data_IF_639129788767
#
_entry.id   IF_639129788767
#
_cell.length_a   1.000
_cell.length_b   1.000
_cell.length_c   1.000
_cell.angle_alpha   90.00
_cell.angle_beta   90.00
_cell.angle_gamma   90.00
#
_symmetry.space_group_name_H-M   'P 1'
#
loop_
_entity.id
_entity.type
_entity.pdbx_description
1 polymer ?
#
# COMPACT_ATOMS: atom_id res chain seq x y z
N UNK A 1 -30.51 10.74 -7.19
CA UNK A 1 -30.71 11.30 -5.41
C UNK A 1 -29.70 11.69 -5.47
N UNK A 2 -29.41 13.02 -4.65
CA UNK A 2 -28.10 13.80 -3.80
C UNK A 2 -29.12 13.76 -2.64
N UNK A 3 -28.41 13.31 -1.63
CA UNK A 3 -28.48 13.56 -0.24
C UNK A 3 -26.92 14.19 0.59
N UNK A 4 -27.24 15.53 0.83
CA UNK A 4 -26.27 16.09 1.90
C UNK A 4 -26.34 15.52 3.32
N UNK A 5 -25.60 14.64 4.36
CA UNK A 5 -25.28 14.68 5.35
C UNK A 5 -24.80 15.82 6.10
N UNK A 6 -25.30 16.15 6.84
CA UNK A 6 -24.19 16.80 8.40
C UNK A 6 -22.84 16.58 8.12
N UNK A 7 -22.28 15.99 7.66
CA UNK A 7 -20.80 16.01 7.50
C UNK A 7 -20.29 16.61 5.91
N UNK A 8 -21.42 17.21 5.15
CA UNK A 8 -20.95 17.47 3.39
C UNK A 8 -20.86 16.18 2.78
N UNK A 9 -20.67 14.95 3.07
CA UNK A 9 -21.18 14.03 2.24
C UNK A 9 -22.18 13.59 0.97
N UNK A 10 -21.73 13.77 -0.21
CA UNK A 10 -22.97 13.48 -0.56
C UNK A 10 -22.99 11.64 -1.08
N UNK A 11 -24.35 11.57 -1.38
CA UNK A 11 -24.71 10.11 -1.65
C UNK A 11 -25.40 10.51 -3.26
N UNK A 12 -24.89 9.71 -3.97
CA UNK A 12 -25.09 9.45 -5.77
C UNK A 12 -25.20 8.05 -5.61
N UNK A 13 -26.46 8.12 -6.99
CA UNK A 13 -26.45 6.36 -6.83
C UNK A 13 -26.61 6.84 -9.08
N UNK A 14 -26.16 5.73 -9.74
CA UNK A 14 -25.95 5.78 -11.05
C UNK A 14 -26.00 4.55 -11.62
N UNK A 15 -26.73 4.33 -12.90
CA UNK A 15 -26.49 3.08 -13.11
C UNK A 15 -25.48 2.86 -13.99
N UNK A 16 -24.75 1.77 -14.16
CA UNK A 16 -23.33 1.33 -14.55
C UNK A 16 -23.67 -0.28 -15.29
N UNK A 17 -23.03 -0.17 -16.59
CA UNK A 17 -23.44 -1.14 -17.20
C UNK A 17 -21.66 -2.38 -17.18
N UNK A 18 -21.77 -3.19 -16.08
CA UNK A 18 -20.96 -4.03 -15.67
C UNK A 18 -21.23 -5.19 -16.70
N UNK A 19 -19.94 -6.02 -17.41
CA UNK A 19 -19.83 -7.27 -18.24
C UNK A 19 -21.49 -7.34 -18.78
N UNK A 20 -22.01 -7.82 -18.71
CA UNK A 20 -23.84 -7.79 -19.46
C UNK A 20 -24.94 -7.42 -18.85
N UNK A 21 -24.81 -6.97 -17.34
CA UNK A 21 -25.76 -6.42 -16.69
C UNK A 21 -25.92 -4.39 -16.59
N UNK A 22 -27.07 -4.51 -16.51
CA UNK A 22 -26.92 -2.74 -16.09
C UNK A 22 -27.24 -2.62 -14.25
N UNK A 23 -26.50 -2.23 -13.74
CA UNK A 23 -26.80 -2.40 -11.91
C UNK A 23 -26.70 -1.03 -11.88
N UNK A 24 -26.93 -0.74 -10.12
CA UNK A 24 -27.40 0.47 -9.78
C UNK A 24 -26.34 0.37 -9.38
N UNK A 25 -24.87 1.08 -9.05
CA UNK A 25 -23.96 1.08 -8.30
C UNK A 25 -24.13 2.55 -7.37
N UNK A 26 -23.98 2.97 -6.01
CA UNK A 26 -23.96 3.66 -5.44
C UNK A 26 -22.77 4.25 -4.83
N UNK A 27 -22.79 5.56 -4.47
CA UNK A 27 -20.93 6.09 -4.11
C UNK A 27 -21.51 6.97 -3.38
N UNK A 28 -20.27 7.30 -2.09
CA UNK A 28 -20.24 8.31 -1.12
C UNK A 28 -18.87 8.84 -1.62
N UNK A 29 -19.43 10.42 -2.02
CA UNK A 29 -18.14 11.54 -2.44
C UNK A 29 -18.26 12.42 -1.52
N UNK A 30 -17.15 12.70 -0.90
CA UNK A 30 -16.64 14.11 0.43
C UNK A 30 -16.17 14.69 -0.51
N UNK A 31 -16.17 16.54 -0.83
CA UNK A 31 -14.91 17.59 -0.83
C UNK A 31 -14.89 16.87 -2.26
N UNK A 32 -15.66 16.36 -3.33
CA UNK A 32 -15.24 15.96 -4.84
C UNK A 32 -14.82 14.09 -5.09
N UNK A 33 -14.43 13.73 -4.10
CA UNK A 33 -13.50 12.22 -3.61
C UNK A 33 -14.61 11.62 -3.45
N UNK A 34 -14.00 10.32 -4.31
CA UNK A 34 -14.85 9.03 -4.41
C UNK A 34 -14.29 8.31 -2.81
N UNK A 35 -15.18 8.31 -1.49
CA UNK A 35 -14.87 7.40 -0.63
C UNK A 35 -15.32 6.41 -0.47
N UNK A 36 -16.79 5.73 -0.70
CA UNK A 36 -17.18 4.56 -0.89
C UNK A 36 -17.91 3.98 -1.83
N UNK A 37 -18.10 2.91 -2.77
CA UNK A 37 -18.73 2.72 -3.93
C UNK A 37 -19.22 1.58 -3.64
N UNK A 38 -20.47 0.58 -4.47
CA UNK A 38 -20.77 -0.23 -4.59
C UNK A 38 -22.20 -0.63 -4.92
N UNK A 39 -23.03 -1.86 -5.28
CA UNK A 39 -24.02 -2.24 -5.05
C UNK A 39 -25.10 -1.79 -3.79
N UNK A 40 -26.67 -1.44 -3.63
CA UNK A 40 -27.28 -1.11 -2.81
C UNK A 40 -27.00 -2.18 -1.39
N UNK A 41 -26.69 -3.45 -1.52
CA UNK A 41 -26.82 -3.97 -0.38
C UNK A 41 -25.94 -4.35 0.60
N UNK A 42 -24.63 -3.93 -0.34
CA UNK A 42 -23.43 -3.62 0.13
C UNK A 42 -23.07 -2.59 0.66
N UNK A 43 -23.45 -1.37 -0.07
CA UNK A 43 -23.44 0.27 0.12
C UNK A 43 -23.78 0.27 1.18
N UNK A 44 -25.13 0.34 1.58
CA UNK A 44 -25.76 0.83 2.95
C UNK A 44 -25.06 0.75 4.18
N UNK A 45 -24.39 -0.91 3.94
CA UNK A 45 -24.20 -1.40 5.26
C UNK A 45 -22.18 -0.44 5.64
N UNK A 46 -21.45 -0.16 4.55
CA UNK A 46 -20.47 0.64 4.73
C UNK A 46 -20.71 1.56 4.85
N UNK A 47 -21.55 2.41 4.44
CA UNK A 47 -22.41 3.84 4.55
C UNK A 47 -22.86 4.15 6.34
N UNK A 48 -23.51 2.97 6.76
CA UNK A 48 -23.83 3.34 8.25
C UNK A 48 -22.35 2.65 9.28
N UNK A 49 -21.88 2.14 8.34
CA UNK A 49 -20.38 2.00 9.18
C UNK A 49 -19.62 2.97 8.94
N UNK A 50 -19.51 4.04 7.98
CA UNK A 50 -18.88 5.46 8.03
C UNK A 50 -19.21 6.40 9.03
N UNK A 51 -20.55 6.23 8.70
CA UNK A 51 -20.90 7.22 9.92
C UNK A 51 -21.04 7.24 11.28
N UNK A 52 -20.82 5.71 11.82
CA UNK A 52 -20.51 5.10 13.09
C UNK A 52 -18.81 5.84 13.31
N UNK A 53 -18.22 5.30 12.68
CA UNK A 53 -16.84 5.39 13.24
C UNK A 53 -16.55 7.06 12.97
N UNK A 54 -16.94 8.08 11.98
CA UNK A 54 -17.16 9.46 11.98
C UNK A 54 -17.50 10.22 13.02
N UNK A 55 -18.93 9.48 13.44
CA UNK A 55 -19.09 9.70 15.17
C UNK A 55 -17.97 9.22 16.09
N UNK A 56 -17.31 8.47 16.47
CA UNK A 56 -16.92 7.81 17.31
C UNK A 56 -15.39 8.76 17.84
N UNK A 57 -14.62 8.72 16.39
CA UNK A 57 -13.58 8.90 16.38
C UNK A 57 -13.64 10.73 14.96
N UNK A 58 -14.00 11.38 14.38
CA UNK A 58 -14.75 11.99 14.03
C UNK A 58 -13.60 12.39 12.44
N UNK A 59 -14.27 13.31 11.77
CA UNK A 59 -13.91 13.12 10.54
C UNK A 59 -12.61 13.02 9.80
N UNK A 60 -11.82 13.95 10.65
CA UNK A 60 -10.60 14.12 10.03
C UNK A 60 -9.63 13.21 10.66
N UNK A 61 -9.59 12.25 11.62
CA UNK A 61 -8.59 11.46 11.78
C UNK A 61 -9.35 9.82 10.96
N UNK A 62 -10.53 9.88 10.72
CA UNK A 62 -11.17 9.15 9.72
C UNK A 62 -10.21 9.15 8.10
N UNK A 63 -10.31 10.41 8.30
CA UNK A 63 -9.92 10.56 6.74
C UNK A 63 -8.54 10.68 6.36
N UNK A 64 -7.39 10.85 7.44
CA UNK A 64 -6.03 10.84 7.88
C UNK A 64 -5.37 9.38 7.89
N UNK A 65 -6.81 7.90 8.39
CA UNK A 65 -5.75 7.11 7.49
C UNK A 65 -6.53 6.66 6.42
N UNK A 66 -6.89 7.16 5.57
CA UNK A 66 -6.94 7.30 4.37
C UNK A 66 -6.18 8.03 3.51
N UNK A 67 -6.33 9.41 3.80
CA UNK A 67 -4.57 9.91 3.69
C UNK A 67 -3.16 9.48 3.57
N UNK A 68 -3.34 8.62 2.56
CA UNK A 68 -1.74 7.91 2.34
C UNK A 68 -0.67 8.67 2.74
N UNK A 69 0.41 8.87 3.04
CA UNK A 69 1.94 9.49 3.12
C UNK A 69 2.43 9.19 4.73
N UNK A 70 1.84 8.84 5.59
CA UNK A 70 2.29 9.50 7.18
C UNK A 70 2.06 8.45 7.96
N UNK A 71 2.28 7.05 7.15
CA UNK A 71 2.64 5.76 8.46
C UNK A 71 3.65 5.10 8.63
N UNK A 72 4.32 5.49 9.96
CA UNK A 72 5.34 5.40 10.51
C UNK A 72 6.04 4.15 10.79
N UNK A 73 5.44 2.83 9.59
CA UNK A 73 5.57 1.37 9.69
C UNK A 73 4.17 1.17 10.32
N UNK A 74 3.01 1.45 10.55
CA UNK A 74 2.05 0.88 10.78
C UNK A 74 1.34 0.69 9.69
N UNK A 75 0.61 -0.37 8.99
CA UNK A 75 -0.18 -0.68 7.97
C UNK A 75 -1.35 -0.02 7.93
N UNK A 76 -1.88 0.09 6.78
CA UNK A 76 -3.25 0.66 6.51
C UNK A 76 -3.90 -0.32 6.15
N UNK A 77 -3.48 -1.02 5.81
CA UNK A 77 -3.92 -2.95 5.40
C UNK A 77 -4.91 -3.52 6.42
N UNK A 78 -4.21 -3.31 7.80
CA UNK A 78 -4.65 -4.03 9.24
C UNK A 78 -5.86 -3.41 9.31
N UNK A 79 -6.61 -4.42 9.54
CA UNK A 79 -8.13 -4.12 10.00
C UNK A 79 -8.79 -5.32 10.33
N UNK A 80 -9.66 -5.16 11.13
CA UNK A 80 -10.68 -6.26 11.57
C UNK A 80 -11.81 -6.40 11.45
N UNK A 81 -12.38 -5.27 9.85
CA UNK A 81 -13.61 -4.99 9.07
C UNK A 81 -13.76 -6.53 8.64
N UNK A 82 -14.84 -7.06 8.66
CA UNK A 82 -15.34 -8.31 7.98
C UNK A 82 -15.25 -8.29 6.40
N UNK A 83 -15.78 -7.33 5.90
CA UNK A 83 -15.53 -7.54 4.87
C UNK A 83 -14.51 -7.52 3.72
N UNK A 84 -13.54 -6.14 4.43
CA UNK A 84 -12.21 -6.16 4.13
C UNK A 84 -11.33 -7.56 4.27
N UNK A 85 -12.06 -8.06 5.55
CA UNK A 85 -10.88 -9.53 5.95
C UNK A 85 -11.16 -10.76 4.65
N UNK A 86 -12.49 -10.48 4.47
CA UNK A 86 -13.18 -11.47 3.58
C UNK A 86 -12.62 -11.42 1.96
N UNK A 87 -12.51 -10.10 1.57
CA UNK A 87 -11.64 -9.49 0.54
C UNK A 87 -10.22 -9.28 0.54
N UNK A 88 -9.23 -9.91 1.05
CA UNK A 88 -8.07 -10.27 1.57
C UNK A 88 -8.55 -11.22 1.29
N UNK A 89 -9.09 -12.26 1.68
CA UNK A 89 -9.09 -13.39 1.36
C UNK A 89 -9.16 -14.17 0.29
N UNK A 90 -10.45 -13.82 -0.39
CA UNK A 90 -10.36 -14.18 -1.66
C UNK A 90 -9.60 -13.69 -2.58
N UNK A 91 -9.24 -12.39 -2.21
CA UNK A 91 -8.01 -11.76 -3.45
C UNK A 91 -6.54 -12.73 -3.15
N UNK A 92 -5.83 -12.88 -1.67
CA UNK A 92 -4.68 -13.32 -1.58
C UNK A 92 -4.91 -14.80 -2.75
N UNK A 93 -5.71 -15.41 -2.12
CA UNK A 93 -6.29 -16.88 -2.76
C UNK A 93 -5.90 -16.81 -4.55
N UNK A 94 -6.86 -15.57 -4.94
CA UNK A 94 -6.28 -15.37 -6.09
C UNK A 94 -5.38 -14.90 -7.22
N UNK A 95 -4.83 -14.13 -6.22
CA UNK A 95 -3.05 -13.73 -6.43
C UNK A 95 -2.24 -14.57 -6.76
N UNK A 96 -2.32 -15.73 -5.75
CA UNK A 96 -1.29 -16.96 -5.51
C UNK A 96 -1.37 -17.96 -7.00
N UNK A 97 -2.33 -17.42 -7.91
CA UNK A 97 -2.22 -18.59 -8.68
C UNK A 97 -2.02 -17.79 -10.07
N UNK A 98 -1.75 -16.32 -10.28
CA UNK A 98 -1.65 -15.86 -11.73
C UNK A 98 0.02 -15.44 -11.61
N UNK A 99 -0.11 -15.27 -13.10
CA UNK A 99 1.10 -15.15 -13.38
C UNK A 99 0.91 -13.62 -14.27
N UNK A 100 1.23 -12.17 -13.71
CA UNK A 100 1.08 -11.50 -14.32
C UNK A 100 2.22 -10.90 -15.58
N UNK A 101 1.72 -10.79 -16.61
CA UNK A 101 2.04 -9.88 -17.76
C UNK A 101 2.88 -8.61 -17.64
N UNK A 102 2.02 -7.90 -17.21
CA UNK A 102 2.43 -6.23 -16.89
C UNK A 102 2.28 -6.09 -15.60
N UNK A 103 3.18 -6.75 -14.64
CA UNK A 103 3.39 -6.09 -12.76
C UNK A 103 3.17 -5.24 -12.47
N UNK A 104 3.63 -4.09 -13.12
CA UNK A 104 3.65 -2.60 -13.02
C UNK A 104 2.57 -2.04 -12.41
N UNK A 105 1.37 -2.32 -13.61
CA UNK A 105 0.31 -2.14 -13.49
C UNK A 105 -1.07 -2.18 -12.87
N UNK A 106 -0.51 -3.22 -12.37
CA UNK A 106 -0.93 -4.11 -11.08
C UNK A 106 -0.68 -3.64 -9.59
N UNK A 107 0.80 -3.20 -9.59
CA UNK A 107 0.93 -2.96 -7.91
C UNK A 107 0.19 -2.42 -7.15
N UNK A 108 -0.52 -1.66 -7.21
CA UNK A 108 -1.90 -1.00 -6.37
C UNK A 108 -2.64 -1.68 -6.06
N UNK A 109 -2.90 -2.61 -7.17
CA UNK A 109 -3.70 -3.57 -6.38
C UNK A 109 -3.32 -4.94 -5.58
N UNK A 110 -2.13 -5.32 -5.60
CA UNK A 110 -1.64 -6.17 -5.24
C UNK A 110 -0.50 -5.90 -3.79
N UNK A 111 -0.10 -4.54 -3.79
CA UNK A 111 0.73 -4.20 -2.88
C UNK A 111 0.53 -4.52 -1.42
N UNK A 112 -0.42 -4.47 -1.05
CA UNK A 112 -1.45 -5.20 0.55
C UNK A 112 -0.73 -6.43 0.72
N UNK A 113 -0.80 -6.98 -0.07
CA UNK A 113 -0.71 -8.50 -0.05
C UNK A 113 0.78 -9.62 0.51
N UNK A 114 2.08 -8.56 0.10
CA UNK A 114 2.89 -8.79 0.42
C UNK A 114 3.45 -8.18 1.78
N UNK A 115 3.11 -7.89 3.01
CA UNK A 115 3.54 -8.14 3.91
C UNK A 115 2.50 -7.79 5.39
N UNK A 116 1.39 -8.70 4.21
CA UNK A 116 -0.16 -8.75 5.45
C UNK A 116 -0.17 -10.42 5.11
N UNK A 117 -1.05 -10.91 6.33
CA UNK A 117 -1.69 -12.52 6.64
C UNK A 117 -2.74 -12.06 7.29
N UNK A 118 -3.62 -13.27 7.40
CA UNK A 118 -4.74 -13.34 7.78
C UNK A 118 -4.55 -13.95 9.58
N UNK A 119 -5.35 -13.15 10.23
CA UNK A 119 -4.93 -14.09 11.49
C UNK A 119 -6.24 -13.93 12.37
N UNK A 120 -6.37 -14.76 13.47
CA UNK A 120 -7.35 -15.41 14.42
C UNK A 120 -7.24 -14.52 15.44
N UNK A 121 -7.96 -13.92 16.03
CA UNK A 121 -8.15 -13.32 17.37
C UNK A 121 -9.33 -13.27 17.88
N UNK A 122 -9.13 -14.03 19.19
CA UNK A 122 -10.60 -14.38 20.11
C UNK A 122 -11.46 -13.78 20.65
N UNK A 123 -10.78 -12.78 20.32
CA UNK A 123 -11.83 -11.34 21.28
C UNK A 123 -12.44 -10.86 19.61
N UNK A 124 -12.36 -10.99 18.95
CA UNK A 124 -12.72 -10.61 17.86
C UNK A 124 -14.10 -11.89 17.04
N UNK A 125 -15.68 -11.33 16.92
CA UNK A 125 -16.59 -11.93 16.45
C UNK A 125 -16.00 -12.90 14.43
N UNK A 126 -16.22 -14.29 15.09
CA UNK A 126 -15.81 -14.62 13.63
C UNK A 126 -16.64 -14.42 12.49
N UNK A 127 -16.10 -14.43 11.65
CA UNK A 127 -17.10 -13.93 9.96
C UNK A 127 -17.33 -15.69 9.66
N UNK A 128 -18.68 -15.70 8.94
CA UNK A 128 -19.21 -17.34 9.29
C UNK A 128 -18.50 -17.47 8.04
N UNK A 129 -18.15 -18.67 8.12
CA UNK A 129 -17.34 -19.82 6.85
C UNK A 129 -16.19 -18.94 6.93
N UNK A 130 -15.35 -18.40 7.92
CA UNK A 130 -13.99 -18.72 7.78
C UNK A 130 -13.47 -18.39 9.14
N UNK A 131 -12.21 -19.26 9.26
CA UNK A 131 -11.47 -19.34 10.18
C UNK A 131 -10.27 -17.89 10.57
N UNK A 132 -10.54 -17.07 10.75
CA UNK A 132 -9.97 -15.48 10.82
C UNK A 132 -10.71 -14.45 10.91
N UNK A 133 -10.36 -13.45 11.21
CA UNK A 133 -11.15 -12.16 11.70
C UNK A 133 -10.25 -11.00 11.60
N UNK A 134 -9.15 -11.23 11.36
CA UNK A 134 -8.33 -10.05 11.09
C UNK A 134 -7.27 -10.09 10.14
N UNK A 135 -7.04 -8.92 9.38
CA UNK A 135 -5.55 -8.70 8.38
C UNK A 135 -4.53 -8.37 9.44
N UNK A 136 -3.60 -8.76 9.78
CA UNK A 136 -2.24 -8.43 10.45
C UNK A 136 -1.19 -8.09 9.26
N UNK A 137 -0.20 -7.39 9.82
CA UNK A 137 1.03 -7.19 9.24
C UNK A 137 1.77 -8.42 9.97
N UNK A 138 2.95 -8.90 9.00
CA UNK A 138 3.89 -9.96 9.38
C UNK A 138 4.59 -9.64 9.93
N UNK A 139 5.58 -8.35 9.67
CA UNK A 139 6.43 -7.38 10.76
C UNK A 139 6.78 -6.26 10.82
N UNK A 140 6.94 -5.39 11.52
CA UNK A 140 7.04 -3.90 11.08
C UNK A 140 8.51 -3.50 10.92
N UNK A 141 9.48 -4.67 11.05
CA UNK A 141 11.06 -4.82 10.67
C UNK A 141 11.30 -5.21 9.46
N UNK A 142 10.09 -5.95 8.67
CA UNK A 142 10.03 -6.77 7.45
C UNK A 142 10.59 -5.85 5.95
N UNK A 143 10.89 -4.89 6.27
CA UNK A 143 10.90 -3.59 4.71
C UNK A 143 11.63 -4.92 4.15
N UNK A 144 13.04 -5.01 3.95
CA UNK A 144 13.64 -5.77 3.29
C UNK A 144 13.45 -6.59 2.40
N UNK A 145 12.56 -8.15 3.53
CA UNK A 145 12.29 -8.89 2.60
C UNK A 145 10.96 -8.44 1.88
N UNK A 146 10.31 -7.34 2.37
CA UNK A 146 9.26 -7.04 1.11
C UNK A 146 9.23 -6.22 -0.19
N UNK A 147 10.72 -5.30 0.17
CA UNK A 147 11.29 -5.09 -0.93
C UNK A 147 12.01 -5.86 -1.62
N UNK A 148 12.59 -7.33 -1.49
CA UNK A 148 12.72 -8.43 -2.00
C UNK A 148 11.83 -8.83 -2.98
N UNK A 149 10.60 -9.17 -2.04
CA UNK A 149 9.52 -9.44 -3.40
C UNK A 149 8.78 -8.83 -4.11
N UNK A 150 8.66 -7.58 -3.87
CA UNK A 150 8.16 -6.88 -4.70
C UNK A 150 9.19 -6.75 -6.07
N UNK A 151 10.61 -6.75 -5.88
CA UNK A 151 11.28 -6.57 -6.79
C UNK A 151 10.86 -7.47 -7.81
N UNK A 152 10.94 -9.23 -7.17
CA UNK A 152 11.10 -10.52 -7.87
C UNK A 152 9.29 -10.13 -8.94
N UNK A 153 8.40 -9.93 -7.81
CA UNK A 153 6.95 -9.25 -8.71
C UNK A 153 7.10 -8.32 -9.89
N UNK A 154 8.04 -7.31 -9.55
CA UNK A 154 7.83 -6.70 -11.08
C UNK A 154 8.76 -6.89 -12.30
N UNK A 155 9.99 -7.78 -11.74
CA UNK A 155 10.52 -8.24 -12.91
C UNK A 155 9.95 -9.89 -13.28
N UNK A 156 9.20 -10.54 -12.67
CA UNK A 156 8.78 -11.52 -13.31
C UNK A 156 7.37 -12.38 -13.65
N UNK A 157 6.52 -11.40 -12.61
CA UNK A 157 5.04 -10.99 -12.37
C UNK A 157 4.43 -12.40 -11.55
N UNK A 158 5.84 -12.89 -10.94
CA UNK A 158 4.80 -13.72 -9.81
C UNK A 158 4.95 -13.03 -8.59
N UNK A 159 3.47 -13.50 -7.76
CA UNK A 159 3.45 -12.56 -6.45
C UNK A 159 3.77 -13.50 -5.12
N UNK A 160 4.40 -13.18 -4.99
CA UNK A 160 4.20 -14.05 -2.89
C UNK A 160 4.35 -12.94 -2.13
N UNK A 161 3.93 -13.51 -0.30
CA UNK A 161 3.96 -12.84 0.57
C UNK A 161 5.62 -12.90 1.25
N UNK A 162 5.60 -11.96 1.48
CA UNK A 162 7.22 -11.83 1.95
C UNK A 162 7.31 -13.00 3.08
N UNK A 163 8.42 -13.42 3.40
CA UNK A 163 8.92 -13.78 4.94
C UNK A 163 9.44 -12.80 6.19
N UNK A 164 8.52 -13.34 7.25
CA UNK A 164 8.85 -12.27 8.25
C UNK A 164 10.52 -12.14 8.39
N UNK A 165 10.81 -11.09 8.64
CA UNK A 165 12.53 -10.46 8.86
C UNK A 165 12.57 -9.77 10.00
N UNK A 166 13.71 -9.65 10.67
CA UNK A 166 13.73 -8.48 11.72
C UNK A 166 15.12 -7.46 10.95
N UNK A 167 15.28 -6.53 11.65
CA UNK A 167 16.47 -5.78 10.78
C UNK A 167 17.09 -6.49 9.76
N UNK A 168 17.41 -5.91 8.87
CA UNK A 168 18.52 -6.99 7.83
C UNK A 168 19.50 -5.62 6.93
N UNK A 169 20.69 -6.13 7.37
CA UNK A 169 21.48 -5.14 6.50
C UNK A 169 21.50 -4.76 4.77
N UNK A 170 21.85 -3.96 4.32
CA UNK A 170 22.44 -3.56 3.20
C UNK A 170 22.98 -4.44 2.12
N UNK A 171 23.96 -5.73 2.56
CA UNK A 171 24.50 -6.81 2.03
C UNK A 171 23.71 -8.05 2.01
N UNK A 172 22.79 -8.64 3.15
CA UNK A 172 21.72 -9.15 3.10
C UNK A 172 20.50 -9.07 1.75
N UNK A 173 20.38 -7.69 1.66
CA UNK A 173 19.04 -7.19 0.79
C UNK A 173 19.56 -7.23 -0.36
N UNK A 174 20.93 -6.72 -1.11
CA UNK A 174 21.34 -6.41 -2.40
C UNK A 174 21.41 -7.92 -2.64
N UNK A 175 21.50 -9.01 -1.46
CA UNK A 175 22.44 -10.03 -2.28
C UNK A 175 20.77 -11.33 -2.71
N UNK A 176 19.64 -10.73 -2.55
CA UNK A 176 18.19 -10.99 -2.63
C UNK A 176 17.88 -10.15 -4.10
N UNK A 177 18.51 -9.34 -4.17
CA UNK A 177 18.12 -8.32 -5.25
C UNK A 177 18.84 -8.36 -6.57
N UNK A 178 19.94 -9.08 -6.61
CA UNK A 178 21.02 -9.13 -8.11
C UNK A 178 22.39 -8.39 -8.03
N UNK A 179 22.84 -8.01 -6.66
CA UNK A 179 23.59 -7.06 -5.84
C UNK A 179 23.64 -5.71 -6.26
N UNK A 180 24.66 -4.85 -6.38
CA UNK A 180 24.47 -3.06 -6.18
C UNK A 180 25.25 -2.66 -4.95
N UNK A 181 25.52 -1.10 -4.93
CA UNK A 181 25.79 -0.43 -3.77
C UNK A 181 25.16 0.66 -3.72
N UNK A 182 24.89 1.17 -1.86
CA UNK A 182 24.22 1.88 -2.10
C UNK A 182 24.94 3.42 -1.97
N UNK A 183 24.07 4.38 -2.51
CA UNK A 183 24.52 6.09 -2.76
C UNK A 183 24.11 7.15 -2.42
N UNK A 184 24.56 7.85 -1.88
CA UNK A 184 23.76 9.03 -1.38
C UNK A 184 23.32 9.39 -2.63
N UNK A 185 22.11 10.35 -2.94
CA UNK A 185 21.49 10.95 -3.53
C UNK A 185 21.15 12.47 -2.91
N UNK A 186 21.05 13.29 -3.59
CA UNK A 186 21.12 15.00 -3.20
C UNK A 186 19.36 15.23 -2.82
N UNK A 187 18.57 14.22 -3.42
CA UNK A 187 17.20 14.46 -3.33
C UNK A 187 16.28 13.83 -4.34
N UNK A 188 14.95 13.71 -4.25
CA UNK A 188 13.93 13.02 -4.99
C UNK A 188 13.64 13.44 -6.41
N UNK A 189 14.47 14.64 -6.55
CA UNK A 189 14.46 15.32 -7.74
C UNK A 189 15.50 14.81 -9.06
N UNK A 190 16.51 14.40 -8.01
CA UNK A 190 18.05 14.08 -9.05
C UNK A 190 17.95 12.42 -9.31
N UNK A 191 16.93 11.39 -8.33
CA UNK A 191 16.73 10.41 -8.62
C UNK A 191 15.83 10.22 -9.70
N UNK A 192 14.91 10.88 -9.65
CA UNK A 192 13.96 11.26 -11.26
C UNK A 192 14.58 11.06 -11.96
N UNK A 193 15.64 12.01 -12.03
CA UNK A 193 16.42 12.81 -13.31
C UNK A 193 17.66 11.44 -13.82
N UNK A 194 17.77 10.40 -12.41
CA UNK A 194 18.92 9.57 -13.24
C UNK A 194 18.53 7.84 -13.32
N UNK A 195 17.24 8.07 -13.01
CA UNK A 195 16.50 6.57 -13.40
C UNK A 195 15.48 6.85 -14.75
N UNK A 196 16.07 5.88 -15.80
CA UNK A 196 15.54 5.85 -17.08
C UNK A 196 14.22 5.01 -16.76
N UNK A 197 13.34 5.05 -18.03
CA UNK A 197 12.27 4.19 -17.98
C UNK A 197 12.13 2.61 -18.21
N UNK A 198 11.27 2.12 -17.06
CA UNK A 198 11.51 0.98 -16.22
C UNK A 198 12.31 0.95 -15.35
N UNK A 199 13.14 1.71 -14.97
CA UNK A 199 14.19 1.09 -13.94
C UNK A 199 13.71 0.98 -12.90
N UNK A 200 14.02 0.12 -11.64
CA UNK A 200 13.57 -0.33 -10.33
C UNK A 200 15.13 0.54 -9.04
N UNK A 201 14.73 0.99 -8.58
CA UNK A 201 15.72 1.44 -7.40
C UNK A 201 15.30 0.91 -5.95
N UNK A 202 16.33 0.55 -5.64
CA UNK A 202 15.86 0.68 -3.62
C UNK A 202 16.30 1.76 -3.21
N UNK A 203 15.39 2.48 -2.46
CA UNK A 203 16.07 3.35 -1.34
C UNK A 203 16.15 3.17 -0.16
N UNK A 204 16.83 3.69 0.56
CA UNK A 204 17.27 3.28 1.98
C UNK A 204 17.48 4.81 2.97
N UNK A 205 16.47 4.87 3.61
CA UNK A 205 16.04 6.40 4.43
C UNK A 205 16.37 5.81 6.32
N UNK A 206 18.00 6.17 6.61
CA UNK A 206 17.97 6.06 8.23
C UNK A 206 17.44 7.31 8.68
N UNK A 207 16.49 6.79 9.62
CA UNK A 207 15.86 7.78 10.75
C UNK A 207 16.87 8.12 11.82
N UNK A 208 17.31 6.95 12.20
CA UNK A 208 18.46 7.10 13.42
C UNK A 208 19.64 6.64 13.28
N UNK A 209 20.66 6.87 13.76
CA UNK A 209 21.94 6.47 14.15
C UNK A 209 22.23 6.15 15.42
N UNK A 210 22.22 4.68 16.09
CA UNK A 210 22.08 4.43 17.47
C UNK A 210 23.67 4.44 17.81
N UNK A 211 23.72 4.44 19.27
CA UNK A 211 25.40 4.57 20.00
C UNK A 211 26.02 2.75 19.73
N UNK A 212 25.09 2.08 19.51
CA UNK A 212 25.74 0.79 19.35
C UNK A 212 26.26 0.49 17.55
N UNK A 213 26.40 1.49 16.62
CA UNK A 213 26.70 1.27 15.07
C UNK A 213 25.34 1.37 14.35
N UNK A 214 24.03 0.43 14.98
CA UNK A 214 23.20 0.02 14.58
C UNK A 214 22.78 1.15 13.48
N UNK A 215 21.73 1.32 12.49
CA UNK A 215 20.90 2.46 12.06
C UNK A 215 20.06 2.09 12.18
N UNK A 216 19.00 2.46 12.16
CA UNK A 216 17.42 2.62 12.44
C UNK A 216 16.90 2.92 10.89
N UNK A 217 16.81 2.63 10.30
CA UNK A 217 16.40 3.10 8.37
C UNK A 217 14.86 2.42 8.36
N UNK A 218 14.49 2.68 6.67
CA UNK A 218 13.65 1.73 5.99
C UNK A 218 13.99 1.76 4.77
N UNK A 219 13.55 0.78 4.26
CA UNK A 219 13.74 0.50 2.66
C UNK A 219 12.13 0.91 2.32
N UNK A 220 12.30 1.42 0.28
CA UNK A 220 11.25 1.60 0.16
C UNK A 220 11.50 1.08 -1.47
N UNK A 221 11.06 0.94 -2.40
CA UNK A 221 11.13 0.84 -4.09
C UNK A 221 10.99 2.30 -4.25
N UNK A 222 11.97 2.70 -5.60
CA UNK A 222 11.39 3.35 -6.61
C UNK A 222 11.43 3.25 -8.19
N UNK A 223 10.37 3.52 -8.72
CA UNK A 223 10.35 2.73 -9.90
C UNK A 223 10.32 4.00 -11.48
N UNK A 224 10.68 4.04 -12.34
CA UNK A 224 10.49 5.12 -13.55
C UNK A 224 9.46 4.04 -14.39
N UNK A 225 8.64 5.25 -14.86
CA UNK A 225 7.13 4.65 -15.48
C UNK A 225 6.57 5.46 -16.13
N UNK A 226 6.02 5.33 -17.35
CA UNK A 226 5.19 6.51 -17.86
C UNK A 226 5.73 7.80 -17.51
N UNK A 227 7.18 7.66 -17.65
CA UNK A 227 8.02 9.17 -17.42
C UNK A 227 8.17 9.70 -15.99
N UNK A 228 7.53 8.84 -15.40
CA UNK A 228 7.05 9.70 -13.92
C UNK A 228 7.91 8.53 -13.22
N UNK A 229 8.10 9.49 -11.48
CA UNK A 229 8.97 8.09 -10.32
C UNK A 229 7.76 7.93 -9.58
N UNK A 230 7.71 6.70 -9.16
CA UNK A 230 6.46 6.13 -8.47
C UNK A 230 7.76 5.59 -7.19
N UNK A 231 6.80 6.06 -5.97
CA UNK A 231 7.83 4.78 -4.51
C UNK A 231 6.27 4.10 -4.63
N UNK A 232 6.99 2.78 -4.16
CA UNK A 232 6.21 1.69 -3.51
C UNK A 232 7.17 1.39 -1.27
N UNK A 233 6.03 1.26 -0.70
CA UNK A 233 6.28 1.09 0.31
C UNK A 233 5.40 -0.18 1.09
N UNK A 234 5.97 -1.60 0.72
CA UNK A 234 5.33 -2.62 0.82
C UNK A 234 4.87 -2.79 1.92
N UNK A 235 5.27 -2.38 3.16
CA UNK A 235 5.58 -2.74 4.46
C UNK A 235 4.45 -2.07 5.00
N UNK A 236 3.85 -1.03 4.58
CA UNK A 236 3.00 -0.18 5.31
C UNK A 236 1.55 0.05 3.90
N UNK A 237 1.85 -0.37 2.50
CA UNK A 237 1.25 -0.79 1.60
C UNK A 237 0.49 0.60 0.58
N UNK A 238 1.71 0.96 0.60
CA UNK A 238 1.46 3.13 -0.02
C UNK A 238 2.28 2.54 -1.70
N UNK A 239 1.48 3.36 -2.30
CA UNK A 239 1.71 3.74 -3.75
C UNK A 239 2.09 5.15 -4.10
N UNK A 240 2.85 5.69 -4.15
CA UNK A 240 3.03 7.61 -4.32
C UNK A 240 3.43 7.64 -5.28
N UNK A 241 2.91 8.41 -6.60
CA UNK A 241 3.49 9.34 -7.43
C UNK A 241 4.11 10.13 -6.95
N UNK A 242 5.24 10.32 -7.54
CA UNK A 242 6.58 11.64 -7.15
C UNK A 242 5.94 13.17 -7.85
N UNK A 243 5.27 14.27 -6.99
CA UNK A 243 4.65 15.01 -7.14
C UNK A 243 4.65 16.26 -6.42
N UNK A 244 4.13 17.60 -6.50
CA UNK A 244 4.18 18.41 -5.60
C UNK A 244 3.00 18.19 -5.13
N UNK A 245 2.68 17.48 -3.75
CA UNK A 245 1.58 16.45 -3.28
C UNK A 245 1.78 16.68 -1.84
N UNK A 246 0.83 16.71 -1.30
CA UNK A 246 0.83 16.61 0.59
C UNK A 246 1.08 15.12 0.48
N UNK A 247 0.17 14.05 -0.08
CA UNK A 247 0.67 12.40 -0.01
C UNK A 247 2.23 12.14 -0.15
N UNK A 248 2.91 12.84 -0.85
CA UNK A 248 4.18 12.91 -1.17
C UNK A 248 4.94 13.61 -0.50
N UNK A 249 4.97 14.33 -0.17
CA UNK A 249 5.62 15.19 0.84
C UNK A 249 5.56 14.60 2.16
N UNK A 250 4.39 13.99 2.70
CA UNK A 250 4.46 13.20 3.61
C UNK A 250 5.21 11.85 3.40
N UNK A 251 5.10 11.43 2.31
CA UNK A 251 6.10 9.96 2.02
C UNK A 251 7.65 10.50 2.41
N UNK A 252 8.35 11.42 1.43
CA UNK A 252 9.42 11.79 2.01
C UNK A 252 9.60 12.59 2.81
N UNK A 253 8.90 13.02 4.14
CA UNK A 253 9.50 13.59 5.05
C UNK A 253 9.06 12.93 6.40
N UNK A 254 9.28 11.41 6.22
CA UNK A 254 9.20 10.19 7.65
C UNK A 254 10.11 10.72 8.53
N UNK A 255 10.97 12.05 8.81
CA UNK A 255 11.80 12.31 9.35
C UNK A 255 13.23 11.32 9.37
N UNK A 256 13.63 10.94 8.01
CA UNK A 256 14.73 10.52 7.12
C UNK A 256 15.69 11.78 7.28
N UNK A 257 17.13 11.27 7.54
CA UNK A 257 18.23 12.24 7.51
C UNK A 257 18.48 12.45 6.36
N UNK A 258 18.78 11.70 5.63
CA UNK A 258 19.10 11.72 4.35
C UNK A 258 18.08 10.21 3.32
N UNK A 259 18.75 10.23 1.95
CA UNK A 259 18.63 9.25 1.49
C UNK A 259 19.37 8.70 0.57
N UNK A 260 19.56 7.19 0.49
CA UNK A 260 20.43 6.34 -0.48
C UNK A 260 19.69 5.30 -1.27
N UNK A 261 20.02 5.31 -2.70
CA UNK A 261 19.42 4.25 -3.28
C UNK A 261 20.88 3.21 -4.02
N UNK A 262 20.20 2.16 -4.68
CA UNK A 262 21.23 1.05 -5.76
C UNK A 262 19.91 1.12 -6.53
N UNK A 263 20.23 0.42 -8.04
CA UNK A 263 19.67 0.40 -8.96
C UNK A 263 20.02 -1.06 -9.12
N UNK A 264 18.29 -1.98 -9.40
CA UNK A 264 18.37 -3.48 -9.17
C UNK A 264 17.56 -4.02 -10.71
N UNK A 265 17.94 -2.90 -11.79
CA UNK A 265 17.33 -3.59 -12.77
C UNK A 265 16.33 -3.20 -13.05
N UNK A 266 15.14 -3.65 -14.32
CA UNK A 266 13.95 -3.50 -15.06
C UNK A 266 12.74 -3.89 -14.63
N UNK A 267 11.56 -3.33 -14.96
CA UNK A 267 10.53 -3.52 -14.71
C UNK A 267 9.98 -4.46 -15.76
N UNK A 268 9.51 -5.89 -15.73
CA UNK A 268 9.00 -6.48 -16.88
C UNK A 268 7.89 -5.79 -17.59
N UNK A 269 8.23 -5.88 -18.96
CA UNK A 269 7.24 -5.23 -19.89
C UNK A 269 5.74 -5.56 -20.32
#
# INVERSE_FOLDING_TARGET
>A
MQELNQYGAILVAGEVKNADKIVTEYALVYKGELVIKGEKASFVKRVERFFEVVKSKGLKDFLEEFVGGGNYGQSIIKTTNPVKVQEFYEGLSRLQQLNFSRPFEKIQDVIAFFNHTLVYDKDIPLISGLTFNMIEQIDKTNCANVVAVIIEFLKTGKFRVAAPSGYQSFEELLLKCGGGEFRDVAGMARLDAILYEGEIAIIYGPRKYLKSGQVEGHYFLAVKADKKLYFIDGQTGEFVRYANTTECINFIKRGYLKFMYTKVGKIKK
#
